data_IF_454350619594
#
_entry.id   IF_454350619594
#
_cell.length_a   1.000
_cell.length_b   1.000
_cell.length_c   1.000
_cell.angle_alpha   90.00
_cell.angle_beta   90.00
_cell.angle_gamma   90.00
#
_symmetry.space_group_name_H-M   'P 1'
#
loop_
_entity.id
_entity.type
_entity.pdbx_description
1 polymer ?
#
# COMPACT_ATOMS: atom_id res chain seq x y z
N UNK A 1 -16.84 2.53 -18.19
CA UNK A 1 -15.64 2.81 -18.15
C UNK A 1 -15.22 4.14 -18.34
N UNK A 2 -14.19 4.84 -18.04
CA UNK A 2 -14.05 6.18 -18.07
C UNK A 2 -13.55 6.56 -19.45
N UNK A 3 -13.64 7.68 -20.16
CA UNK A 3 -13.65 7.95 -21.52
C UNK A 3 -11.99 7.93 -21.49
N UNK A 4 -10.89 8.09 -21.02
CA UNK A 4 -9.68 8.32 -20.95
C UNK A 4 -9.00 6.65 -21.57
N UNK A 5 -9.85 6.28 -21.74
CA UNK A 5 -9.38 4.24 -22.28
C UNK A 5 -10.20 4.23 -23.35
N UNK A 6 -9.54 3.67 -24.42
CA UNK A 6 -10.23 3.20 -25.57
C UNK A 6 -10.82 1.38 -25.53
N UNK A 7 -12.23 1.23 -25.15
CA UNK A 7 -12.47 0.15 -24.82
C UNK A 7 -12.47 -0.29 -25.97
N UNK A 8 -12.59 -0.12 -27.57
CA UNK A 8 -12.49 -0.89 -28.75
C UNK A 8 -11.59 -1.81 -28.48
N UNK A 9 -10.21 -1.87 -27.91
CA UNK A 9 -9.17 -2.48 -28.16
C UNK A 9 -8.29 -2.81 -26.82
N UNK A 10 -7.89 -3.62 -26.20
CA UNK A 10 -7.56 -4.27 -24.88
C UNK A 10 -7.50 -5.55 -24.77
N UNK A 11 -7.61 -6.56 -23.97
CA UNK A 11 -7.93 -7.86 -23.28
C UNK A 11 -8.51 -8.07 -22.48
N UNK A 12 -9.26 -9.13 -22.28
CA UNK A 12 -9.50 -9.66 -21.08
C UNK A 12 -9.15 -11.17 -20.24
N UNK A 13 -9.38 -11.40 -19.31
CA UNK A 13 -8.65 -12.73 -18.42
C UNK A 13 -9.78 -13.00 -17.59
N UNK A 14 -10.07 -14.30 -17.69
CA UNK A 14 -11.24 -14.97 -17.02
C UNK A 14 -10.36 -15.66 -15.66
N UNK A 15 -9.19 -15.65 -15.43
CA UNK A 15 -8.11 -16.30 -14.46
C UNK A 15 -8.85 -16.04 -13.00
N UNK A 16 -9.28 -16.98 -12.61
CA UNK A 16 -9.69 -16.68 -10.97
C UNK A 16 -8.86 -16.34 -10.07
N UNK A 17 -8.89 -15.51 -8.84
CA UNK A 17 -8.14 -15.39 -8.25
C UNK A 17 -8.18 -13.40 -7.52
N UNK A 18 -7.01 -13.36 -7.07
CA UNK A 18 -6.70 -12.19 -6.05
C UNK A 18 -5.70 -11.26 -7.06
N UNK A 19 -6.22 -9.97 -7.54
CA UNK A 19 -5.22 -9.40 -8.61
C UNK A 19 -4.53 -8.45 -7.90
N UNK A 20 -2.82 -8.32 -8.40
CA UNK A 20 -2.31 -7.86 -7.92
C UNK A 20 -1.61 -6.97 -8.82
N UNK A 21 -1.51 -5.47 -9.04
CA UNK A 21 -0.39 -4.92 -9.63
C UNK A 21 0.94 -4.69 -9.45
N UNK A 22 1.32 -4.69 -10.55
CA UNK A 22 2.97 -4.64 -10.56
C UNK A 22 3.53 -3.89 -11.42
N UNK A 23 3.16 -2.54 -11.39
CA UNK A 23 3.58 -1.39 -11.82
C UNK A 23 4.41 -0.91 -12.62
N UNK A 24 5.86 -0.98 -11.81
CA UNK A 24 7.22 -0.97 -12.52
C UNK A 24 7.44 -2.04 -13.48
N UNK A 25 7.27 -3.41 -13.42
CA UNK A 25 7.02 -4.21 -14.42
C UNK A 25 6.32 -4.37 -15.64
N UNK A 26 5.48 -3.67 -15.44
CA UNK A 26 4.20 -2.99 -16.89
C UNK A 26 3.42 -5.18 -16.99
N UNK A 27 3.19 -5.36 -15.27
CA UNK A 27 2.44 -6.79 -15.30
C UNK A 27 1.27 -6.56 -14.02
N UNK A 28 0.58 -7.48 -14.42
CA UNK A 28 0.00 -7.94 -13.38
C UNK A 28 -0.54 -9.12 -12.62
N UNK A 29 -0.26 -9.74 -11.51
CA UNK A 29 0.16 -10.89 -10.88
C UNK A 29 -1.40 -11.39 -10.80
N UNK A 30 -2.39 -12.59 -11.03
CA UNK A 30 -3.42 -13.29 -10.35
C UNK A 30 -3.20 -14.21 -9.64
N UNK A 31 -3.38 -14.46 -8.26
CA UNK A 31 -3.04 -15.38 -7.53
C UNK A 31 -4.16 -16.11 -7.35
N UNK A 32 -4.20 -17.36 -7.27
CA UNK A 32 -4.89 -17.87 -6.88
C UNK A 32 -4.60 -19.22 -5.51
N UNK A 33 -5.44 -19.28 -4.77
CA UNK A 33 -5.61 -20.37 -3.74
C UNK A 33 -6.07 -21.50 -4.12
N UNK A 34 -5.03 -22.48 -3.96
CA UNK A 34 -5.75 -23.46 -4.43
C UNK A 34 -5.79 -24.46 -3.00
N UNK A 35 -5.90 -24.23 -2.06
CA UNK A 35 -6.28 -24.88 -0.58
C UNK A 35 -5.50 -24.40 0.13
N UNK A 36 -5.65 -25.28 1.71
CA UNK A 36 -4.78 -24.60 2.36
C UNK A 36 -3.40 -24.81 2.37
N UNK A 37 -2.63 -25.35 1.54
CA UNK A 37 -1.29 -25.62 1.75
C UNK A 37 -0.52 -24.79 0.17
N UNK A 38 -1.05 -24.53 -0.63
CA UNK A 38 -0.87 -24.55 -1.71
C UNK A 38 -1.26 -23.04 -2.57
N UNK A 39 -1.15 -22.44 -3.68
CA UNK A 39 -1.54 -21.35 -4.21
C UNK A 39 -0.50 -21.01 -5.72
N UNK A 40 -0.98 -20.27 -6.52
CA UNK A 40 -0.45 -20.35 -7.87
C UNK A 40 -0.42 -18.64 -8.39
N UNK A 41 0.61 -18.38 -8.72
CA UNK A 41 0.95 -17.12 -8.98
C UNK A 41 0.59 -17.25 -10.58
N UNK A 42 0.04 -16.52 -11.29
CA UNK A 42 -0.14 -16.32 -12.89
C UNK A 42 0.38 -14.99 -13.07
N UNK A 43 1.55 -14.41 -13.92
CA UNK A 43 1.47 -13.31 -14.33
C UNK A 43 1.49 -12.48 -15.54
N UNK A 44 0.85 -11.94 -15.78
CA UNK A 44 0.59 -11.37 -17.30
C UNK A 44 1.35 -9.94 -17.77
N UNK A 45 1.78 -9.85 -18.82
CA UNK A 45 1.93 -8.47 -19.22
C UNK A 45 1.01 -7.92 -19.39
N UNK A 46 0.66 -6.45 -19.28
CA UNK A 46 -0.90 -5.57 -19.22
C UNK A 46 -0.94 -5.22 -20.50
N UNK A 47 -0.02 -5.07 -21.21
CA UNK A 47 0.25 -4.56 -22.68
C UNK A 47 -0.49 -5.50 -23.50
N UNK A 48 -0.71 -6.53 -23.31
CA UNK A 48 -0.91 -7.99 -24.75
C UNK A 48 -1.86 -8.89 -23.61
N UNK A 49 -1.82 -9.33 -22.58
CA UNK A 49 -2.70 -9.90 -21.73
C UNK A 49 -2.23 -11.44 -21.86
N UNK A 50 -0.57 -11.60 -22.09
CA UNK A 50 -0.16 -12.52 -22.49
C UNK A 50 0.83 -13.22 -20.78
N UNK A 51 0.41 -14.38 -20.82
CA UNK A 51 1.37 -14.83 -19.35
C UNK A 51 2.77 -14.94 -20.28
N UNK A 52 3.36 -14.19 -18.52
CA UNK A 52 4.62 -13.96 -18.60
C UNK A 52 5.83 -15.19 -18.39
N UNK A 53 4.87 -15.62 -16.89
CA UNK A 53 5.24 -16.64 -16.09
C UNK A 53 4.30 -17.34 -15.16
N UNK A 54 4.32 -18.57 -15.07
CA UNK A 54 3.50 -18.74 -13.66
C UNK A 54 4.36 -19.66 -12.95
N UNK A 55 4.02 -20.22 -11.33
CA UNK A 55 4.72 -21.04 -10.58
C UNK A 55 3.23 -21.52 -9.17
N UNK A 56 3.56 -22.10 -9.02
CA UNK A 56 3.41 -23.19 -7.67
C UNK A 56 3.72 -22.69 -6.32
N UNK A 57 3.00 -22.63 -5.66
CA UNK A 57 3.53 -22.27 -4.21
C UNK A 57 3.29 -22.81 -2.96
N UNK A 58 4.58 -23.86 -1.98
CA UNK A 58 3.70 -24.50 -1.15
C UNK A 58 3.75 -24.08 -0.26
N UNK A 59 2.99 -24.24 1.09
CA UNK A 59 3.02 -23.52 2.36
C UNK A 59 3.20 -24.60 3.72
N UNK A 60 3.09 -23.94 4.80
CA UNK A 60 2.70 -25.40 5.87
C UNK A 60 1.17 -24.65 5.82
N UNK A 61 0.42 -23.45 5.41
CA UNK A 61 -0.82 -23.20 5.67
C UNK A 61 -1.12 -22.35 4.70
N UNK A 62 -2.52 -21.57 4.76
CA UNK A 62 -2.72 -20.52 4.08
C UNK A 62 -2.17 -19.38 3.79
N UNK A 63 -2.01 -19.28 2.13
CA UNK A 63 -0.83 -18.53 1.54
C UNK A 63 -1.67 -16.90 2.14
N UNK A 64 -1.00 -16.15 2.30
CA UNK A 64 -1.04 -14.93 1.45
C UNK A 64 -0.28 -14.22 0.82
N UNK A 65 -0.81 -13.51 -0.57
CA UNK A 65 0.27 -12.83 -1.42
C UNK A 65 -0.61 -11.60 -1.57
N UNK A 66 0.66 -10.30 -1.91
CA UNK A 66 0.77 -9.33 -2.14
C UNK A 66 2.02 -8.58 -3.18
N UNK A 67 2.18 -7.69 -3.46
CA UNK A 67 3.60 -7.09 -4.07
C UNK A 67 3.74 -6.31 -2.95
N UNK A 68 5.12 -6.19 -2.80
CA UNK A 68 6.05 -4.60 -2.49
C UNK A 68 7.30 -4.15 -4.12
N UNK A 69 7.33 -2.89 -3.70
CA UNK A 69 7.93 -2.63 -4.32
C UNK A 69 8.96 -1.77 -3.78
N UNK A 70 10.37 -2.03 -4.11
CA UNK A 70 11.30 -1.87 -3.40
C UNK A 70 12.53 -0.91 -4.48
N UNK A 71 13.34 0.14 -4.37
CA UNK A 71 14.22 0.91 -5.62
C UNK A 71 13.45 0.96 -6.88
N UNK A 72 12.48 0.93 -7.20
CA UNK A 72 11.79 1.15 -8.86
C UNK A 72 11.42 -0.35 -9.32
N UNK A 73 11.46 -1.71 -8.08
CA UNK A 73 11.19 -3.38 -8.61
C UNK A 73 10.18 -3.56 -8.03
N UNK A 74 9.37 -4.40 -8.57
CA UNK A 74 8.28 -5.01 -7.75
C UNK A 74 8.62 -6.67 -7.58
N UNK A 75 8.11 -6.76 -6.92
CA UNK A 75 8.05 -8.48 -6.31
C UNK A 75 7.08 -8.59 -5.36
N UNK A 76 6.92 -10.00 -5.86
CA UNK A 76 5.54 -10.64 -5.55
C UNK A 76 5.97 -11.28 -4.18
N UNK A 77 5.15 -11.59 -3.36
CA UNK A 77 5.58 -12.41 -2.04
C UNK A 77 4.55 -13.17 -1.67
N UNK A 78 5.16 -14.55 -1.47
CA UNK A 78 3.58 -15.23 -0.93
C UNK A 78 4.36 -15.62 0.38
N UNK A 79 3.41 -15.39 1.68
CA UNK A 79 3.50 -15.81 3.36
C UNK A 79 2.48 -16.75 3.56
N UNK A 80 2.81 -17.68 4.58
CA UNK A 80 2.12 -18.62 5.24
C UNK A 80 2.53 -19.10 6.64
N UNK A 81 2.10 -19.10 7.43
CA UNK A 81 2.31 -19.47 9.04
C UNK A 81 1.27 -20.91 8.74
N UNK A 82 1.82 -21.69 9.75
CA UNK A 82 1.54 -23.33 10.03
C UNK A 82 2.64 -23.92 10.40
N UNK A 83 1.58 -25.72 10.71
CA UNK A 83 2.84 -26.61 11.32
C UNK A 83 3.77 -27.54 10.23
N UNK A 84 4.91 -27.73 10.49
CA UNK A 84 5.65 -28.30 9.49
C UNK A 84 6.05 -29.68 10.40
N UNK A 85 5.82 -30.39 9.54
CA UNK A 85 6.25 -32.21 9.87
C UNK A 85 5.16 -32.18 10.88
N UNK A 86 4.13 -31.90 10.61
CA UNK A 86 2.74 -32.42 11.71
C UNK A 86 2.46 -33.91 11.00
N UNK A 87 2.02 -34.60 11.82
CA UNK A 87 1.97 -36.11 11.51
C UNK A 87 0.61 -36.48 12.35
N UNK A 88 -0.12 -37.82 12.61
CA UNK A 88 -0.82 -38.22 13.82
C UNK A 88 -0.92 -38.03 14.89
N UNK A 89 0.74 -38.09 15.54
CA UNK A 89 0.92 -37.83 17.07
C UNK A 89 1.32 -36.71 17.14
N UNK A 90 2.18 -36.13 16.34
CA UNK A 90 3.43 -34.94 16.56
C UNK A 90 2.50 -34.19 15.87
N UNK A 91 2.58 -32.73 16.65
CA UNK A 91 1.95 -31.31 16.20
C UNK A 91 2.66 -30.57 15.28
N UNK A 92 4.36 -31.23 14.90
CA UNK A 92 5.16 -30.54 13.97
C UNK A 92 5.56 -28.80 14.69
N UNK A 93 6.37 -28.03 13.93
CA UNK A 93 6.86 -27.31 14.62
C UNK A 93 6.09 -25.86 13.76
N UNK A 94 5.84 -25.37 14.16
CA UNK A 94 5.46 -23.70 13.69
C UNK A 94 6.02 -22.46 13.23
N UNK A 95 6.20 -22.93 11.90
CA UNK A 95 6.86 -21.73 11.32
C UNK A 95 5.85 -20.89 9.62
N UNK A 96 6.71 -19.59 9.86
CA UNK A 96 6.59 -18.92 8.73
C UNK A 96 7.11 -18.81 7.76
N UNK A 97 7.00 -19.19 6.22
CA UNK A 97 7.27 -18.98 4.87
C UNK A 97 7.29 -18.05 4.70
N UNK A 98 8.63 -17.46 3.88
CA UNK A 98 8.37 -16.11 3.56
C UNK A 98 8.85 -16.47 1.84
N UNK A 99 8.12 -16.45 0.63
CA UNK A 99 8.98 -17.00 -0.49
C UNK A 99 8.68 -15.07 -1.97
N UNK A 100 10.04 -14.71 -1.75
CA UNK A 100 10.36 -13.71 -2.57
C UNK A 100 10.05 -14.02 -4.25
N UNK A 101 9.49 -13.26 -4.97
CA UNK A 101 9.56 -14.07 -6.48
C UNK A 101 9.99 -12.91 -7.46
N UNK A 102 10.94 -12.37 -8.19
CA UNK A 102 11.37 -11.20 -9.14
C UNK A 102 9.36 -11.16 -9.95
N UNK A 103 9.34 -9.97 -10.08
CA UNK A 103 7.76 -9.86 -11.18
C UNK A 103 8.25 -10.07 -12.60
N UNK A 104 9.38 -9.91 -12.87
CA UNK A 104 9.93 -10.17 -13.73
C UNK A 104 10.68 -11.42 -13.96
N UNK A 105 10.53 -12.17 -14.42
CA UNK A 105 10.81 -13.23 -14.71
C UNK A 105 9.86 -14.56 -16.07
N UNK A 106 10.63 -15.56 -16.52
CA UNK A 106 9.63 -15.80 -17.93
C UNK A 106 9.40 -17.44 -17.57
N UNK A 107 8.22 -17.97 -17.91
CA UNK A 107 8.35 -19.28 -18.76
C UNK A 107 7.44 -20.21 -17.09
N UNK A 108 7.60 -21.34 -16.94
CA UNK A 108 6.94 -21.78 -16.11
C UNK A 108 7.72 -22.32 -14.71
N UNK A 109 7.34 -22.39 -13.69
CA UNK A 109 8.38 -23.22 -12.77
C UNK A 109 8.96 -22.13 -12.17
N UNK A 110 8.55 -20.79 -12.56
CA UNK A 110 9.96 -20.04 -11.34
C UNK A 110 10.30 -19.76 -10.47
N UNK A 111 11.07 -19.92 -9.96
CA UNK A 111 11.64 -20.37 -8.54
C UNK A 111 11.89 -19.22 -7.66
N UNK A 112 11.66 -18.62 -5.95
CA UNK A 112 11.35 -17.91 -5.47
C UNK A 112 12.71 -17.19 -5.57
N UNK A 113 12.99 -16.35 -5.74
CA UNK A 113 14.89 -15.35 -5.40
C UNK A 113 15.49 -15.75 -3.88
N UNK A 114 13.97 -15.67 -3.26
CA UNK A 114 14.55 -15.71 -1.58
C UNK A 114 13.69 -16.49 -1.25
N UNK A 115 14.24 -17.53 -0.15
CA UNK A 115 12.50 -18.32 0.40
C UNK A 115 13.35 -18.19 2.13
N UNK A 116 12.73 -17.50 2.68
CA UNK A 116 12.98 -17.54 4.12
C UNK A 116 11.87 -18.34 4.71
N UNK A 117 12.64 -19.34 5.79
CA UNK A 117 11.89 -19.54 7.11
C UNK A 117 11.75 -19.86 8.10
N UNK A 118 10.88 -18.99 8.88
CA UNK A 118 11.03 -18.42 10.41
C UNK A 118 10.72 -19.31 11.35
N UNK A 119 11.15 -19.55 12.41
CA UNK A 119 10.44 -20.24 13.61
C UNK A 119 8.86 -19.15 14.47
N UNK A 120 8.42 -19.91 14.73
CA UNK A 120 7.21 -19.33 15.25
C UNK A 120 5.72 -18.83 13.97
N UNK A 121 4.67 -18.72 14.46
CA UNK A 121 3.84 -17.68 13.63
C UNK A 121 4.16 -16.34 13.63
N UNK A 122 3.97 -15.71 12.36
CA UNK A 122 4.85 -14.66 12.39
C UNK A 122 3.90 -13.98 10.99
N UNK A 123 3.26 -12.70 11.26
CA UNK A 123 2.26 -11.81 10.21
C UNK A 123 3.50 -11.15 9.54
N UNK A 124 3.02 -11.06 7.98
CA UNK A 124 3.90 -10.90 7.09
C UNK A 124 3.31 -9.67 6.13
N UNK A 125 3.67 -8.45 6.22
CA UNK A 125 2.99 -7.14 5.30
C UNK A 125 4.40 -6.59 4.56
N UNK A 126 3.67 -6.02 3.68
CA UNK A 126 4.16 -4.93 3.15
C UNK A 126 4.31 -3.54 3.83
N UNK A 127 5.51 -3.90 4.89
CA UNK A 127 6.42 -2.26 4.93
C UNK A 127 6.19 -1.22 4.52
N UNK A 128 6.34 -1.03 2.78
CA UNK A 128 6.68 0.40 1.95
C UNK A 128 7.96 0.39 1.70
N UNK A 129 9.48 0.41 2.47
CA UNK A 129 10.61 0.28 1.88
C UNK A 129 11.12 -1.06 2.34
N UNK A 130 9.96 -2.38 2.38
CA UNK A 130 10.29 -3.70 2.38
C UNK A 130 9.37 -4.57 2.83
N UNK A 131 9.85 -5.58 3.59
CA UNK A 131 8.61 -6.60 4.41
C UNK A 131 8.48 -6.26 5.56
N UNK A 132 7.54 -6.46 6.19
CA UNK A 132 8.01 -6.13 7.65
C UNK A 132 7.08 -7.19 8.21
N UNK A 133 7.66 -8.33 9.05
CA UNK A 133 7.34 -9.25 9.55
C UNK A 133 7.28 -8.94 11.11
N UNK A 134 5.89 -9.21 11.45
CA UNK A 134 5.76 -8.97 13.23
C UNK A 134 5.56 -10.89 13.54
N UNK A 135 6.58 -11.32 14.49
CA UNK A 135 6.99 -12.76 14.97
C UNK A 135 6.12 -12.50 16.17
N UNK A 136 6.12 -11.89 16.94
CA UNK A 136 5.46 -11.74 18.12
C UNK A 136 5.07 -9.93 19.02
N UNK A 137 4.41 -9.81 20.01
CA UNK A 137 4.33 -8.11 20.06
C UNK A 137 5.04 -7.89 20.05
N UNK A 138 6.58 -7.79 20.91
CA UNK A 138 7.61 -7.69 20.87
C UNK A 138 8.86 -7.67 20.11
N UNK A 139 8.66 -8.68 19.13
CA UNK A 139 9.41 -8.94 18.24
C UNK A 139 9.40 -8.42 16.66
N UNK A 140 10.08 -7.85 15.76
CA UNK A 140 9.93 -7.69 14.47
C UNK A 140 10.74 -8.09 13.73
N UNK A 141 10.88 -8.17 12.73
CA UNK A 141 11.95 -8.63 11.10
C UNK A 141 11.80 -7.77 10.43
N UNK A 142 12.49 -6.92 9.73
CA UNK A 142 12.50 -6.41 8.52
C UNK A 142 12.81 -7.30 7.48
N UNK A 143 12.62 -7.27 5.71
CA UNK A 143 13.31 -8.29 5.20
C UNK A 143 13.20 -7.55 3.98
N UNK A 144 14.45 -7.06 3.20
CA UNK A 144 14.45 -6.47 1.73
C UNK A 144 14.41 -7.15 1.00
N UNK A 145 13.64 -7.10 0.00
CA UNK A 145 12.99 -8.34 -1.18
C UNK A 145 14.47 -8.49 -2.21
N UNK A 146 14.73 -7.56 -2.38
CA UNK A 146 15.86 -7.59 -3.06
C UNK A 146 17.12 -8.57 -3.11
N UNK A 147 17.44 -8.36 -1.57
CA UNK A 147 18.12 -9.44 -0.99
C UNK A 147 18.06 -10.57 -0.12
N UNK A 148 16.76 -10.36 -0.12
CA UNK A 148 16.75 -11.66 1.11
C UNK A 148 17.12 -11.22 2.55
N UNK A 149 17.97 -10.10 2.71
CA UNK A 149 18.96 -10.13 3.74
C UNK A 149 17.77 -9.64 5.08
N UNK A 150 17.82 -9.64 5.97
CA UNK A 150 16.73 -9.69 7.45
C UNK A 150 17.50 -8.74 8.34
N UNK A 151 16.97 -8.47 8.96
CA UNK A 151 17.06 -7.66 10.17
C UNK A 151 15.83 -7.30 11.74
N UNK A 152 16.21 -8.31 12.47
CA UNK A 152 15.59 -8.56 13.80
C UNK A 152 15.74 -7.02 14.68
N UNK A 153 14.51 -7.26 15.61
CA UNK A 153 14.53 -6.10 16.32
C UNK A 153 14.00 -6.58 17.59
N UNK A 154 14.12 -6.27 18.88
CA UNK A 154 13.62 -6.66 19.93
C UNK A 154 12.89 -4.91 20.38
N UNK A 155 11.71 -5.32 20.46
CA UNK A 155 11.04 -3.45 20.41
C UNK A 155 10.74 -2.95 22.19
N UNK A 156 10.82 -3.94 22.86
CA UNK A 156 11.35 -4.03 24.47
C UNK A 156 12.67 -3.36 24.95
N UNK A 157 13.40 -3.56 23.68
CA UNK A 157 14.74 -2.49 23.66
C UNK A 157 14.71 -1.38 23.39
N UNK A 158 13.62 -1.16 22.42
CA UNK A 158 13.74 0.07 21.52
C UNK A 158 13.25 1.09 22.57
N UNK A 159 13.81 2.49 22.44
CA UNK A 159 13.32 3.74 23.33
C UNK A 159 13.69 4.81 21.86
N UNK A 160 12.41 5.88 22.20
CA UNK A 160 12.64 6.72 21.22
C UNK A 160 13.52 7.53 21.24
N UNK A 161 13.40 9.05 20.81
CA UNK A 161 14.39 9.85 20.96
C UNK A 161 14.40 10.88 22.51
N UNK A 162 15.21 10.56 23.59
CA UNK A 162 15.04 11.60 24.54
C UNK A 162 13.94 13.14 24.72
N UNK A 163 13.82 13.53 23.50
CA UNK A 163 13.15 14.60 23.10
C UNK A 163 11.76 14.42 23.15
N UNK A 164 11.40 13.08 22.21
CA UNK A 164 10.28 12.93 21.86
C UNK A 164 9.44 12.22 23.23
N UNK A 165 9.96 11.77 24.17
CA UNK A 165 9.23 11.20 25.61
C UNK A 165 10.49 11.20 26.75
N UNK A 166 9.57 12.20 27.54
CA UNK A 166 10.60 12.33 29.11
C UNK A 166 9.93 10.66 30.02
N UNK A 167 8.51 10.15 29.34
CA UNK A 167 7.77 8.92 30.43
C UNK A 167 7.22 7.77 29.46
N UNK A 168 8.34 7.29 28.69
CA UNK A 168 7.42 6.31 27.71
C UNK A 168 7.11 4.82 28.61
N UNK A 169 6.26 4.57 29.20
CA UNK A 169 5.68 3.50 29.48
C UNK A 169 4.89 2.37 28.37
N UNK A 170 4.93 2.81 27.49
CA UNK A 170 3.76 2.33 26.75
C UNK A 170 4.53 1.16 25.93
N UNK A 171 3.66 0.30 24.84
CA UNK A 171 3.91 -0.27 23.87
C UNK A 171 4.31 0.35 22.70
N UNK A 172 5.51 -0.19 22.18
CA UNK A 172 6.20 0.46 20.93
C UNK A 172 5.77 -0.62 19.99
N UNK A 173 5.04 -0.57 18.79
CA UNK A 173 4.86 -1.16 17.26
C UNK A 173 5.85 -0.78 15.81
N UNK A 174 5.89 -1.10 15.40
CA UNK A 174 6.58 -1.14 13.68
C UNK A 174 5.01 -1.09 12.93
N UNK A 175 5.50 0.29 12.53
CA UNK A 175 4.25 0.65 11.44
C UNK A 175 4.82 0.28 9.97
N UNK A 176 5.54 0.79 9.59
CA UNK A 176 6.70 0.60 8.16
C UNK A 176 7.93 0.09 8.28
N UNK A 177 8.47 -0.16 6.82
CA UNK A 177 9.97 -0.12 6.56
C UNK A 177 10.03 1.21 6.01
N UNK A 178 12.18 1.57 6.75
CA UNK A 178 12.50 2.78 6.05
C UNK A 178 13.53 1.69 5.41
N UNK A 179 14.56 3.07 4.38
CA UNK A 179 15.53 2.26 4.01
C UNK A 179 16.85 2.59 5.64
N UNK A 180 16.39 2.72 6.59
CA UNK A 180 17.36 2.77 8.06
C UNK A 180 17.12 2.07 8.64
N UNK A 181 15.57 1.85 8.59
CA UNK A 181 14.95 0.43 9.21
C UNK A 181 13.41 0.69 9.58
N UNK A 182 13.01 -0.15 10.78
CA UNK A 182 11.75 0.10 10.79
C UNK A 182 11.17 1.55 11.17
N UNK A 183 9.82 1.72 10.96
CA UNK A 183 9.28 3.22 11.60
C UNK A 183 8.58 2.78 12.75
N UNK A 184 9.02 2.80 13.54
CA UNK A 184 8.26 3.06 14.93
C UNK A 184 7.16 3.88 15.49
N UNK A 185 6.14 3.31 15.58
CA UNK A 185 5.41 4.38 16.84
C UNK A 185 4.93 3.78 17.98
N UNK A 186 5.08 4.62 19.28
CA UNK A 186 5.47 4.18 20.88
C UNK A 186 4.19 5.21 21.40
N UNK A 187 3.16 4.31 22.06
CA UNK A 187 2.25 5.14 22.58
C UNK A 187 2.59 5.55 23.67
N UNK A 188 2.46 6.87 24.12
CA UNK A 188 2.35 7.74 25.52
C UNK A 188 1.46 8.63 25.59
N UNK A 189 0.38 8.04 26.81
CA UNK A 189 -0.69 9.07 26.68
C UNK A 189 0.02 10.09 26.78
N UNK A 190 -1.38 11.17 26.15
CA UNK A 190 -2.38 11.14 25.10
C UNK A 190 -1.72 11.23 23.75
N UNK A 191 -0.71 10.73 23.68
CA UNK A 191 0.42 11.03 22.57
C UNK A 191 0.70 9.68 21.53
N UNK A 192 1.61 9.62 20.20
CA UNK A 192 1.82 8.85 19.60
C UNK A 192 2.78 9.33 18.94
N UNK A 193 4.22 8.57 18.93
CA UNK A 193 5.44 9.35 18.65
C UNK A 193 6.10 8.19 17.43
N UNK A 194 6.30 9.01 16.32
CA UNK A 194 6.76 7.79 15.47
C UNK A 194 8.25 8.22 15.28
N UNK A 195 9.15 6.96 15.02
CA UNK A 195 10.47 7.43 14.65
C UNK A 195 10.96 5.93 14.18
N UNK A 196 12.66 6.89 13.77
CA UNK A 196 13.00 5.39 13.12
C UNK A 196 14.53 5.15 13.78
N UNK A 197 14.93 3.83 14.39
CA UNK A 197 15.99 3.93 14.86
C UNK A 197 17.50 4.36 14.13
N UNK A 198 17.66 5.36 15.18
CA UNK A 198 19.27 6.03 14.58
C UNK A 198 18.72 6.91 13.94
N UNK A 199 17.83 7.35 13.33
CA UNK A 199 17.15 8.06 11.90
C UNK A 199 16.09 9.53 12.33
N UNK A 200 15.05 9.45 11.79
CA UNK A 200 14.52 10.58 12.11
C UNK A 200 13.41 10.54 13.19
N UNK A 201 12.67 11.48 13.36
CA UNK A 201 11.57 10.80 14.95
C UNK A 201 10.61 12.36 14.21
N UNK A 202 9.45 11.67 14.03
CA UNK A 202 7.98 12.45 13.90
C UNK A 202 7.40 13.65 14.82
N UNK A 203 7.86 14.27 16.07
CA UNK A 203 7.84 15.19 16.55
C UNK A 203 8.43 16.54 15.52
N UNK A 204 9.36 16.29 14.94
CA UNK A 204 9.85 17.62 14.33
C UNK A 204 9.14 18.03 12.84
N UNK A 205 8.10 17.05 12.86
CA UNK A 205 7.04 17.91 11.85
C UNK A 205 5.76 18.64 12.20
N UNK A 206 5.67 18.71 13.59
CA UNK A 206 4.45 19.67 14.09
C UNK A 206 5.49 20.76 15.32
N UNK A 207 5.21 22.19 15.72
CA UNK A 207 5.35 22.79 16.28
C UNK A 207 4.84 22.51 18.12
N UNK A 208 4.04 21.70 18.09
CA UNK A 208 3.09 21.75 19.13
C UNK A 208 2.62 20.26 19.42
N UNK A 209 3.05 19.37 20.17
CA UNK A 209 3.02 18.00 20.41
C UNK A 209 1.77 17.20 21.11
N UNK A 210 0.84 18.08 21.37
CA UNK A 210 -0.45 17.74 21.93
C UNK A 210 -1.98 17.02 20.75
N UNK A 211 -1.32 17.01 19.57
CA UNK A 211 -2.20 16.45 18.49
C UNK A 211 -1.54 15.18 18.36
N UNK A 212 -2.66 13.94 18.00
CA UNK A 212 -2.30 12.78 17.83
C UNK A 212 -1.99 12.77 15.92
N UNK A 213 -0.18 12.62 16.10
CA UNK A 213 0.27 12.47 14.48
C UNK A 213 -0.10 10.76 13.94
N UNK A 214 -0.29 10.45 12.63
CA UNK A 214 -0.94 9.40 11.93
C UNK A 214 0.53 9.38 11.05
N UNK A 215 1.04 8.38 10.66
CA UNK A 215 1.75 7.98 10.12
C UNK A 215 1.84 6.81 9.33
N UNK A 216 1.28 6.06 7.99
CA UNK A 216 0.89 5.18 7.33
C UNK A 216 2.14 4.96 5.77
N UNK A 217 2.23 3.67 5.63
CA UNK A 217 3.14 3.60 4.35
C UNK A 217 2.13 3.33 3.23
N UNK A 218 2.71 4.14 2.32
CA UNK A 218 1.80 4.04 0.77
C UNK A 218 2.93 3.57 -0.31
N UNK A 219 3.03 2.44 -0.63
CA UNK A 219 4.11 2.11 -1.37
C UNK A 219 5.46 2.66 -0.81
N UNK A 220 6.12 3.27 -1.44
CA UNK A 220 7.71 3.57 -1.29
C UNK A 220 7.89 4.98 -0.29
N UNK A 221 6.59 5.52 0.16
CA UNK A 221 6.34 6.87 0.64
C UNK A 221 5.86 6.62 2.00
N UNK A 222 5.51 7.89 2.61
CA UNK A 222 5.05 7.83 4.18
C UNK A 222 4.13 8.73 3.93
N UNK A 223 2.23 8.95 3.92
CA UNK A 223 1.60 9.61 4.49
C UNK A 223 1.44 9.86 6.01
N UNK A 224 1.88 11.07 6.24
CA UNK A 224 1.13 11.34 7.60
C UNK A 224 0.34 12.57 7.80
N UNK A 225 -0.30 13.05 8.97
CA UNK A 225 -1.55 13.91 9.09
C UNK A 225 -0.92 13.91 10.63
N UNK A 226 -1.76 15.20 10.93
CA UNK A 226 -1.30 15.86 12.30
C UNK A 226 -2.26 17.46 12.20
N UNK A 227 -2.78 18.44 13.39
CA UNK A 227 -3.12 18.84 13.64
C UNK A 227 -2.26 19.69 14.43
N UNK A 228 -1.75 21.09 14.27
CA UNK A 228 -0.83 21.71 14.96
C UNK A 228 -1.74 22.62 16.03
N UNK A 229 -1.14 23.09 17.39
CA UNK A 229 -2.00 23.41 18.59
C UNK A 229 -2.72 24.98 18.21
N UNK A 230 -4.13 24.77 18.21
CA UNK A 230 -5.05 26.29 17.57
C UNK A 230 -4.96 26.40 16.55
N UNK A 231 -4.86 25.29 15.62
CA UNK A 231 -4.88 25.21 14.07
C UNK A 231 -6.31 24.58 13.97
N UNK A 232 -7.15 25.31 13.09
CA UNK A 232 -8.55 24.61 12.40
C UNK A 232 -8.61 23.27 11.74
N UNK A 233 -7.58 23.28 11.05
CA UNK A 233 -7.40 22.61 10.02
C UNK A 233 -6.00 21.39 10.48
N UNK A 234 -6.20 20.53 9.88
CA UNK A 234 -5.22 19.03 9.77
C UNK A 234 -4.53 18.93 8.56
N UNK A 235 -3.23 18.94 8.98
CA UNK A 235 -2.31 18.76 7.81
C UNK A 235 -1.64 17.81 7.48
N UNK A 236 -2.46 17.20 5.89
CA UNK A 236 -1.86 16.07 5.47
C UNK A 236 -0.28 16.36 4.51
N UNK A 237 0.14 15.12 4.74
CA UNK A 237 1.56 15.27 4.48
C UNK A 237 1.75 13.91 3.19
N UNK A 238 2.61 14.14 2.49
CA UNK A 238 4.03 12.86 1.95
C UNK A 238 5.10 13.40 2.69
N UNK A 239 5.64 12.16 2.94
CA UNK A 239 7.18 12.17 3.40
C UNK A 239 8.08 11.29 2.83
N UNK A 240 9.17 11.63 2.83
CA UNK A 240 10.46 11.15 2.46
C UNK A 240 10.80 10.00 3.93
N UNK A 241 10.46 8.84 3.59
CA UNK A 241 10.69 7.74 4.34
C UNK A 241 12.08 7.51 5.25
N UNK A 242 13.54 7.96 3.96
CA UNK A 242 15.08 7.68 4.58
C UNK A 242 15.23 9.32 5.64
N UNK A 243 14.22 10.14 5.44
CA UNK A 243 14.52 11.65 5.95
C UNK A 243 13.53 12.33 7.05
N UNK A 244 12.50 11.23 6.60
CA UNK A 244 11.41 12.17 7.45
C UNK A 244 10.92 13.66 6.70
N UNK A 245 11.25 14.01 6.10
CA UNK A 245 10.87 14.79 5.34
C UNK A 245 9.54 15.60 4.35
N UNK A 246 8.93 16.34 4.49
CA UNK A 246 7.90 16.80 4.10
C UNK A 246 8.52 16.95 2.22
N UNK A 247 7.74 15.95 1.75
CA UNK A 247 7.80 15.80 -0.18
C UNK A 247 7.05 17.21 -0.35
N UNK A 248 5.02 16.79 0.11
CA UNK A 248 4.30 17.55 -0.32
C UNK A 248 3.09 17.59 0.88
N UNK A 249 2.53 18.72 0.96
CA UNK A 249 1.33 18.89 1.77
C UNK A 249 0.43 19.33 1.43
N UNK A 250 -0.82 20.02 2.73
CA UNK A 250 -2.06 20.51 2.14
C UNK A 250 -2.59 20.49 3.37
N UNK A 251 -3.17 21.42 3.83
CA UNK A 251 -4.14 21.80 5.08
C UNK A 251 -5.86 21.23 4.98
N UNK A 252 -6.61 20.48 5.14
CA UNK A 252 -7.82 20.43 4.94
C UNK A 252 -8.60 20.89 6.42
N UNK A 253 -9.84 20.31 6.15
CA UNK A 253 -10.67 20.74 7.46
C UNK A 253 -10.45 19.18 8.09
N UNK A 254 -10.86 19.26 9.64
CA UNK A 254 -10.65 18.62 10.12
C UNK A 254 -11.82 16.79 9.75
N UNK A 255 -11.64 15.85 9.40
CA UNK A 255 -12.14 14.55 8.75
C UNK A 255 -12.08 14.36 9.79
N UNK A 256 -13.67 13.73 10.92
CA UNK A 256 -13.96 13.20 12.06
C UNK A 256 -13.82 11.11 11.71
N UNK A 257 -14.26 11.22 10.36
CA UNK A 257 -14.52 9.81 9.42
C UNK A 257 -12.99 8.94 9.55
N UNK A 258 -12.19 9.78 8.95
CA UNK A 258 -10.74 9.26 8.75
C UNK A 258 -10.43 8.54 9.64
N UNK A 259 -10.29 7.03 10.25
CA UNK A 259 -9.63 6.42 10.43
C UNK A 259 -8.09 5.64 10.35
N UNK A 260 -7.60 5.50 11.40
CA UNK A 260 -6.06 4.94 11.01
C UNK A 260 -6.51 3.03 9.65
N UNK A 261 -7.49 3.18 9.91
CA UNK A 261 -7.28 1.79 8.92
C UNK A 261 -8.05 2.14 7.31
N UNK A 262 -7.94 3.10 6.87
CA UNK A 262 -8.26 3.88 5.87
C UNK A 262 -6.89 3.72 4.83
N UNK A 263 -5.96 2.74 5.24
CA UNK A 263 -4.89 2.38 4.17
C UNK A 263 -5.37 1.93 3.04
N UNK A 264 -6.76 1.17 3.17
CA UNK A 264 -6.81 0.12 1.84
C UNK A 264 -7.16 1.76 0.67
N UNK A 265 -7.33 2.82 0.77
CA UNK A 265 -7.61 4.13 -0.46
C UNK A 265 -6.60 4.75 -0.69
N UNK A 266 -5.33 4.13 -0.68
CA UNK A 266 -4.38 5.17 -1.15
C UNK A 266 -3.71 4.54 -2.38
N UNK A 267 -3.69 5.28 -3.23
CA UNK A 267 -3.25 5.02 -4.75
C UNK A 267 -1.68 6.13 -5.00
N UNK A 268 -0.55 5.60 -5.33
CA UNK A 268 0.22 6.02 -6.03
C UNK A 268 0.42 5.78 -7.59
N UNK A 269 0.45 6.79 -8.00
CA UNK A 269 0.89 6.64 -9.60
C UNK A 269 1.65 5.86 -10.27
N UNK A 270 2.01 5.03 -11.45
CA UNK A 270 3.24 4.40 -11.62
C UNK A 270 4.49 4.72 -11.30
N UNK A 271 4.57 6.28 -11.94
CA UNK A 271 5.91 6.66 -11.92
C UNK A 271 6.11 7.40 -10.43
N UNK A 272 5.24 7.40 -9.85
CA UNK A 272 5.58 7.64 -8.66
C UNK A 272 5.03 9.67 -8.01
N UNK A 273 4.67 10.20 -9.36
CA UNK A 273 4.33 11.29 -9.10
C UNK A 273 3.20 11.65 -8.33
N UNK A 274 2.09 11.13 -8.35
CA UNK A 274 0.79 11.66 -7.88
C UNK A 274 0.68 10.78 -6.87
N UNK A 275 -0.01 11.15 -5.85
CA UNK A 275 -0.64 10.02 -4.64
C UNK A 275 -1.74 10.62 -3.89
N UNK A 276 -2.92 9.66 -4.39
CA UNK A 276 -4.38 10.21 -3.61
C UNK A 276 -4.38 9.00 -2.12
N UNK A 277 -5.18 9.57 -1.41
CA UNK A 277 -5.94 8.80 -0.20
C UNK A 277 -7.05 9.52 0.38
N UNK A 278 -8.22 8.88 0.23
CA UNK A 278 -9.31 9.71 1.15
C UNK A 278 -9.48 10.94 0.43
N UNK A 279 -9.50 11.67 0.84
CA UNK A 279 -10.13 13.08 0.12
C UNK A 279 -9.17 14.07 -0.32
N UNK A 280 -7.50 13.30 -0.06
CA UNK A 280 -6.43 14.42 -0.32
C UNK A 280 -5.58 13.75 -1.66
N UNK A 281 -5.05 14.81 -2.60
CA UNK A 281 -4.31 14.38 -3.62
C UNK A 281 -3.06 14.70 -3.41
N UNK A 282 -2.15 14.98 -4.16
CA UNK A 282 -0.56 15.56 -3.97
C UNK A 282 -0.02 15.14 -5.63
N UNK A 283 0.92 16.14 -5.95
CA UNK A 283 1.85 16.26 -6.79
C UNK A 283 3.31 16.52 -6.25
N UNK A 284 3.72 15.15 -5.82
CA UNK A 284 5.31 14.92 -5.25
C UNK A 284 6.40 15.53 -5.96
N UNK A 285 6.13 16.18 -7.11
CA UNK A 285 7.53 17.07 -8.13
C UNK A 285 6.91 18.66 -7.95
N UNK A 286 6.05 18.61 -7.56
CA UNK A 286 5.76 20.59 -7.32
C UNK A 286 5.16 20.79 -5.73
N UNK A 287 5.06 19.65 -4.87
CA UNK A 287 5.21 19.48 -3.48
C UNK A 287 3.98 20.50 -2.94
N UNK A 288 2.52 20.23 -3.92
CA UNK A 288 1.55 20.81 -3.46
C UNK A 288 0.38 19.38 -3.11
N UNK A 289 -0.74 19.91 -3.18
CA UNK A 289 -1.83 19.05 -2.47
C UNK A 289 -2.91 19.65 -2.80
N UNK A 290 -3.85 19.19 -2.83
CA UNK A 290 -5.70 19.42 -2.84
C UNK A 290 -6.31 18.25 -2.25
N UNK A 291 -7.50 18.89 -1.45
CA UNK A 291 -8.72 18.54 -0.57
C UNK A 291 -10.01 18.28 -1.38
N UNK A 292 -10.29 17.27 -0.80
CA UNK A 292 -11.80 17.16 -1.69
C UNK A 292 -12.97 16.81 -0.74
N UNK A 293 -12.80 17.10 0.26
CA UNK A 293 -13.11 17.31 2.00
C UNK A 293 -15.11 17.79 1.52
N UNK A 294 -16.12 17.49 2.31
CA UNK A 294 -17.01 18.56 2.88
C UNK A 294 -17.13 19.46 3.13
N UNK A 295 -17.56 20.64 2.81
CA UNK A 295 -17.56 22.14 3.07
C UNK A 295 -18.84 22.89 2.60
N UNK A 296 -18.97 23.82 3.14
CA UNK A 296 -20.24 24.23 3.06
C UNK A 296 -20.90 23.92 1.92
N UNK A 297 -19.89 24.59 0.84
CA UNK A 297 -20.09 23.96 -0.97
C UNK A 297 -20.12 23.10 -1.39
N UNK A 298 -19.17 22.60 -0.79
CA UNK A 298 -19.13 21.15 -1.63
C UNK A 298 -19.49 19.94 -1.27
N UNK A 299 -19.38 18.87 -1.60
CA UNK A 299 -19.40 17.48 -1.14
C UNK A 299 -18.19 16.75 -0.97
N UNK A 300 -17.93 15.88 -0.13
CA UNK A 300 -17.21 15.19 -0.53
C UNK A 300 -16.28 14.02 -1.31
N UNK A 301 -15.30 13.95 -1.85
CA UNK A 301 -14.85 13.01 -3.06
C UNK A 301 -13.50 12.53 -2.31
N UNK A 302 -13.96 11.12 -2.36
CA UNK A 302 -13.11 9.69 -1.65
C UNK A 302 -12.35 9.31 -2.67
N UNK A 303 -11.30 9.62 -3.25
CA UNK A 303 -10.16 8.96 -4.08
C UNK A 303 -10.21 7.67 -4.09
N UNK A 304 -9.47 7.08 -4.86
CA UNK A 304 -9.21 5.06 -4.85
C UNK A 304 -8.28 4.87 -6.24
N UNK A 305 -7.57 5.60 -6.58
CA UNK A 305 -7.06 5.58 -7.82
C UNK A 305 -6.40 6.65 -8.25
N UNK A 306 -5.03 7.01 -9.31
CA UNK A 306 -4.05 7.99 -9.96
C UNK A 306 -3.91 7.58 -10.91
N UNK A 307 -4.00 8.18 -12.09
CA UNK A 307 -2.96 7.72 -13.79
C UNK A 307 -1.19 8.71 -13.47
N UNK A 308 -0.98 8.19 -13.78
CA UNK A 308 0.89 9.05 -14.40
C UNK A 308 0.23 10.64 -15.03
N UNK A 309 -0.65 10.79 -15.65
CA UNK A 309 -1.23 12.23 -16.37
C UNK A 309 -1.82 13.11 -15.03
N UNK A 310 -1.88 12.17 -14.06
CA UNK A 310 -2.19 13.21 -12.99
C UNK A 310 -4.21 13.22 -13.13
N UNK A 311 -4.73 12.04 -13.24
CA UNK A 311 -6.16 11.71 -13.90
C UNK A 311 -6.42 11.22 -12.09
N UNK A 312 -7.39 11.57 -11.49
CA UNK A 312 -7.20 10.72 -10.31
C UNK A 312 -8.97 10.35 -9.96
N UNK A 313 -9.14 9.23 -9.74
CA UNK A 313 -10.75 8.63 -9.53
C UNK A 313 -11.41 8.59 -8.56
N UNK A 314 -12.55 8.81 -8.61
CA UNK A 314 -13.15 8.85 -7.07
C UNK A 314 -14.62 8.85 -6.72
N UNK A 315 -15.18 8.59 -5.95
CA UNK A 315 -17.12 8.42 -5.83
C UNK A 315 -16.83 9.36 -4.80
N UNK A 316 -17.97 10.78 -5.70
CA UNK A 316 -18.81 11.48 -4.56
C UNK A 316 -20.07 11.36 -3.80
N UNK A 317 -20.38 11.82 -3.05
CA UNK A 317 -21.31 11.26 -1.69
C UNK A 317 -22.49 11.85 -3.15
N UNK A 318 -23.43 10.26 -2.14
CA UNK A 318 -24.61 10.34 -2.65
C UNK A 318 -25.60 11.10 -2.65
N UNK A 319 -25.94 11.82 -3.98
CA UNK A 319 -27.31 12.20 -3.77
C UNK A 319 -29.25 11.56 -3.75
N UNK A 320 -30.12 12.01 -3.93
CA UNK A 320 -31.34 11.96 -4.05
C UNK A 320 -31.39 11.03 -5.51
N UNK A 321 -30.64 11.09 -6.41
CA UNK A 321 -30.78 11.08 -7.66
C UNK A 321 -29.84 9.88 -8.16
N UNK A 322 -28.78 10.01 -7.49
CA UNK A 322 -28.01 9.27 -7.69
C UNK A 322 -27.14 8.52 -6.61
N UNK A 323 -26.56 7.28 -6.36
CA UNK A 323 -26.05 6.66 -5.13
C UNK A 323 -24.78 6.44 -5.81
N UNK A 324 -23.83 7.15 -4.81
CA UNK A 324 -22.25 7.15 -5.09
C UNK A 324 -21.88 7.65 -6.72
N UNK A 325 -21.80 8.32 -6.57
CA UNK A 325 -21.26 9.32 -8.60
C UNK A 325 -19.87 9.15 -8.37
N UNK A 326 -19.34 8.53 -9.26
CA UNK A 326 -17.93 8.45 -9.90
C UNK A 326 -17.68 10.03 -10.18
N UNK A 327 -16.78 10.29 -9.99
CA UNK A 327 -15.91 11.32 -10.61
C UNK A 327 -14.33 11.56 -10.48
N UNK A 328 -14.27 12.18 -11.95
CA UNK A 328 -12.43 11.85 -12.12
C UNK A 328 -12.17 13.51 -11.48
N UNK A 329 -10.77 13.56 -11.27
CA UNK A 329 -10.68 14.95 -11.48
C UNK A 329 -8.74 14.98 -12.21
N UNK A 330 -9.03 16.49 -12.30
CA UNK A 330 -7.52 16.53 -12.99
C UNK A 330 -6.76 17.26 -12.00
N UNK A 331 -5.92 16.70 -11.39
CA UNK A 331 -5.12 17.06 -10.30
C UNK A 331 -4.34 18.41 -10.82
N UNK A 332 -3.68 18.77 -11.84
CA UNK A 332 -3.20 20.00 -12.68
C UNK A 332 -4.37 21.28 -11.59
N UNK A 333 -5.30 20.66 -12.40
CA UNK A 333 -5.92 21.87 -12.29
C UNK A 333 -7.17 22.29 -10.96
N UNK A 334 -7.22 21.00 -10.17
CA UNK A 334 -7.91 20.85 -9.47
C UNK A 334 -10.02 20.57 -9.73
N UNK A 335 -10.18 20.32 -10.76
CA UNK A 335 -11.18 20.37 -11.81
C UNK A 335 -11.79 19.18 -11.65
N UNK A 336 -12.91 19.60 -10.63
CA UNK A 336 -13.66 17.74 -10.71
C UNK A 336 -14.83 17.67 -11.66
N UNK A 337 -15.01 16.45 -12.11
CA UNK A 337 -16.13 16.25 -12.99
C UNK A 337 -16.73 15.06 -12.99
N UNK A 338 -17.90 15.10 -13.20
CA UNK A 338 -19.04 13.63 -12.91
C UNK A 338 -18.43 12.50 -13.89
N UNK A 339 -17.92 11.53 -13.56
CA UNK A 339 -18.00 10.75 -14.20
C UNK A 339 -18.92 9.29 -14.79
N UNK A 340 -18.70 9.61 -16.14
CA UNK A 340 -19.76 8.35 -16.74
C UNK A 340 -19.15 7.34 -17.03
N UNK A 341 -18.66 6.28 -15.28
CA UNK A 341 -18.14 4.94 -15.86
C UNK A 341 -18.82 4.35 -14.09
N UNK A 342 -18.58 3.06 -14.22
CA UNK A 342 -19.21 2.02 -13.36
C UNK A 342 -18.09 1.50 -12.61
N UNK A 343 -16.78 1.48 -13.39
CA UNK A 343 -15.92 1.15 -12.25
C UNK A 343 -14.61 1.50 -12.86
N UNK A 344 -13.90 2.00 -12.01
CA UNK A 344 -12.87 2.93 -11.82
C UNK A 344 -11.06 1.87 -12.31
N UNK A 345 -10.42 2.25 -12.64
CA UNK A 345 -8.87 1.20 -12.57
C UNK A 345 -8.57 0.85 -11.40
N UNK A 346 -7.99 -0.39 -11.05
CA UNK A 346 -7.33 -0.69 -10.14
C UNK A 346 -6.00 -0.44 -9.74
N UNK A 347 -5.25 -0.55 -11.60
CA UNK A 347 -3.83 -0.22 -11.90
C UNK A 347 -3.99 0.54 -13.01
N UNK A 348 -3.07 1.74 -13.01
CA UNK A 348 -3.17 2.46 -14.41
C UNK A 348 -1.59 2.63 -14.36
N UNK A 349 -1.21 1.81 -15.75
CA UNK A 349 0.47 1.92 -15.66
C UNK A 349 0.96 1.65 -17.09
N UNK A 350 1.82 1.99 -18.12
CA UNK A 350 2.11 1.33 -19.08
C UNK A 350 1.42 1.75 -20.44
N UNK A 351 0.53 2.47 -20.07
CA UNK A 351 -0.76 3.59 -21.10
C UNK A 351 -2.03 2.42 -20.72
N UNK A 352 -2.28 1.53 -20.27
CA UNK A 352 -3.32 0.62 -19.56
C UNK A 352 -3.91 0.64 -18.44
N UNK A 353 -5.26 1.21 -18.65
CA UNK A 353 -6.42 0.88 -17.62
C UNK A 353 -6.26 -0.94 -17.04
N UNK A 354 -6.16 -0.87 -15.73
CA UNK A 354 -6.62 -2.58 -15.35
C UNK A 354 -8.21 -2.58 -14.94
N UNK A 355 -8.85 -2.94 -15.09
CA UNK A 355 -10.22 -3.31 -14.24
C UNK A 355 -10.61 -4.39 -13.92
N UNK A 356 -11.85 -4.33 -13.16
CA UNK A 356 -12.28 -5.51 -12.31
C UNK A 356 -13.80 -5.70 -12.99
N UNK A 357 -14.50 -6.58 -13.59
CA UNK A 357 -15.88 -6.48 -14.32
C UNK A 357 -16.45 -7.68 -13.18
N UNK A 358 -17.00 -7.33 -12.32
CA UNK A 358 -18.02 -8.10 -10.86
C UNK A 358 -18.73 -8.73 -11.81
N UNK A 359 -19.39 -8.26 -13.15
CA UNK A 359 -20.62 -9.06 -13.69
C UNK A 359 -20.16 -10.74 -14.24
N UNK A 360 -18.98 -10.43 -14.42
CA UNK A 360 -18.24 -11.66 -15.72
C UNK A 360 -17.37 -12.22 -14.50
N UNK A 361 -17.18 -11.46 -13.79
CA UNK A 361 -15.91 -11.90 -13.02
C UNK A 361 -14.71 -11.99 -13.51
N UNK A 362 -14.61 -11.38 -14.79
CA UNK A 362 -13.39 -11.09 -15.65
C UNK A 362 -12.19 -10.38 -14.93
N UNK A 363 -11.25 -9.66 -15.24
CA UNK A 363 -10.17 -8.73 -15.60
C UNK A 363 -10.21 -8.07 -16.96
N UNK A 364 -10.25 -7.15 -17.25
CA UNK A 364 -9.79 -6.56 -18.42
C UNK A 364 -8.44 -5.43 -18.68
N UNK A 365 -8.37 -5.25 -19.25
CA UNK A 365 -6.49 -4.50 -19.80
C UNK A 365 -7.09 -3.42 -21.28
N UNK A 366 -7.75 -2.31 -21.03
CA UNK A 366 -7.70 -1.24 -21.92
C UNK A 366 -6.78 -0.05 -21.86
N UNK A 367 -6.27 0.15 -23.31
CA UNK A 367 -5.23 0.92 -23.42
C UNK A 367 -5.73 2.32 -23.24
N UNK A 368 -4.86 3.34 -23.28
CA UNK A 368 -5.45 5.08 -22.91
C UNK A 368 -6.07 5.31 -25.29
N UNK A 369 -7.16 6.04 -24.54
CA UNK A 369 -7.31 6.71 -25.92
C UNK A 369 -6.03 7.32 -26.47
N UNK A 370 -6.69 7.56 -27.44
CA UNK A 370 -5.36 8.84 -27.88
C UNK A 370 -6.02 10.05 -28.69
#
# INVERSE_FOLDING_TARGET
MPSLYDTSRGWESDLPGNQIPLPHSGAVAVFREGGRNNGTFTVLDVTSGKISWKTEVKSPGIVSAFSVTVQGKDYLVASASGFQGADVVSKGRQVTTIDIFPARAAGDGVKPAHHLELDGEGAVTNGGGGLLVKLDNDVVMTVDPATGATKTYDLRKMKPPASECKLCFASTEAVAVTPRGPLLATDTQPRRHYWVPGGWAGGTLTTNSDHKIFIAPVKDSLVAQWRDEGAPNDTWAVLDPATGKVRAKVECAPDQRVTADDSKGASLSAAGRYLVRSHTAFDLDKGTGHCFEETDQDKPVHLNGVTDDGVAFGIGASTADQADPRVTIDLATGQVQLGNYVVAPFGDYSGYGLFWDDSTNTMVAYPHAK
#
